data_IF_391058927525
#
_entry.id   IF_391058927525
#
_cell.length_a   1.000
_cell.length_b   1.000
_cell.length_c   1.000
_cell.angle_alpha   90.00
_cell.angle_beta   90.00
_cell.angle_gamma   90.00
#
_symmetry.space_group_name_H-M   'P 1'
#
loop_
_entity.id
_entity.type
_entity.pdbx_description
1 polymer ?
#
# COMPACT_ATOMS: atom_id res chain seq x y z
N UNK A 1 -28.28 -7.05 -11.37
CA UNK A 1 -26.34 -6.61 -10.66
C UNK A 1 -25.89 -5.53 -10.85
N UNK A 2 -25.70 -5.27 -9.71
CA UNK A 2 -24.85 -3.95 -9.09
C UNK A 2 -23.40 -4.12 -9.44
N UNK A 3 -23.07 -3.34 -10.25
CA UNK A 3 -21.37 -3.14 -10.88
C UNK A 3 -20.61 -2.46 -9.28
N UNK A 4 -21.64 -1.55 -9.05
CA UNK A 4 -20.26 -0.60 -7.96
C UNK A 4 -19.73 -1.67 -6.93
N UNK A 5 -20.60 -2.02 -6.75
CA UNK A 5 -19.71 -3.53 -5.45
C UNK A 5 -18.18 -3.85 -6.14
N UNK A 6 -18.83 -4.92 -6.98
CA UNK A 6 -17.51 -5.56 -8.29
C UNK A 6 -16.29 -4.29 -8.28
N UNK A 7 -16.77 -3.27 -8.59
CA UNK A 7 -15.55 -2.07 -9.10
C UNK A 7 -14.80 -1.87 -7.61
N UNK A 8 -15.44 -1.38 -6.47
CA UNK A 8 -14.92 -1.27 -5.12
C UNK A 8 -14.07 -1.95 -4.68
N UNK A 9 -14.69 -3.47 -4.94
CA UNK A 9 -14.24 -4.83 -4.59
C UNK A 9 -12.57 -5.11 -5.31
N UNK A 10 -12.60 -4.49 -6.67
CA UNK A 10 -11.38 -5.12 -7.54
C UNK A 10 -10.29 -3.91 -7.14
N UNK A 11 -10.64 -2.90 -7.18
CA UNK A 11 -9.70 -1.67 -6.05
C UNK A 11 -9.22 -2.23 -5.04
N UNK A 12 -10.27 -2.37 -4.30
CA UNK A 12 -9.57 -2.75 -3.14
C UNK A 12 -8.41 -3.63 -3.56
N UNK A 13 -9.01 -4.87 -3.90
CA UNK A 13 -7.92 -6.03 -4.32
C UNK A 13 -6.80 -5.84 -5.32
N UNK A 14 -7.21 -4.36 -5.92
CA UNK A 14 -5.71 -4.56 -6.77
C UNK A 14 -4.65 -3.54 -5.99
N UNK A 15 -5.00 -2.85 -5.25
CA UNK A 15 -4.42 -2.21 -4.36
C UNK A 15 -3.59 -2.81 -3.19
N UNK A 16 -4.04 -3.40 -2.59
CA UNK A 16 -3.49 -5.12 -1.79
C UNK A 16 -2.36 -5.25 -2.48
N UNK A 17 -2.75 -5.99 -3.74
CA UNK A 17 -1.71 -6.76 -4.84
C UNK A 17 -0.88 -5.52 -5.17
N UNK A 18 -0.99 -4.56 -5.28
CA UNK A 18 0.01 -3.49 -5.91
C UNK A 18 0.93 -3.08 -4.88
N UNK A 19 0.89 -3.15 -3.16
CA UNK A 19 1.26 -2.63 -2.00
C UNK A 19 1.92 -3.55 -1.85
N UNK A 20 0.91 -5.03 -1.95
CA UNK A 20 1.87 -6.23 -1.57
C UNK A 20 3.15 -6.03 -2.27
N UNK A 21 3.13 -6.87 -3.52
CA UNK A 21 4.38 -6.59 -4.40
C UNK A 21 5.28 -5.75 -4.71
N UNK A 22 5.13 -4.60 -4.19
CA UNK A 22 5.85 -3.33 -4.39
C UNK A 22 6.77 -3.80 -3.10
N UNK A 23 6.47 -4.00 -1.63
CA UNK A 23 7.10 -4.14 -0.41
C UNK A 23 7.66 -5.13 -0.59
N UNK A 24 7.32 -6.49 -1.22
CA UNK A 24 7.91 -7.90 -1.96
C UNK A 24 9.18 -7.15 -2.60
N UNK A 25 9.02 -6.74 -3.12
CA UNK A 25 10.38 -6.00 -4.23
C UNK A 25 11.48 -5.24 -3.83
N UNK A 26 11.08 -4.63 -2.65
CA UNK A 26 12.05 -3.39 -1.75
C UNK A 26 11.24 -3.43 -0.19
N UNK A 27 12.38 -4.62 0.31
CA UNK A 27 11.80 -4.42 1.64
C UNK A 27 12.34 -3.42 2.47
N UNK A 28 12.05 -2.96 3.41
CA UNK A 28 12.72 -1.39 4.33
C UNK A 28 11.80 -0.33 3.07
N UNK A 29 11.22 -0.64 2.47
CA UNK A 29 10.50 1.10 1.92
C UNK A 29 9.42 1.13 2.93
N UNK A 30 9.32 3.07 2.95
CA UNK A 30 8.13 3.66 3.51
C UNK A 30 6.84 3.83 3.49
N UNK A 31 6.19 4.07 3.83
CA UNK A 31 4.69 4.64 3.12
C UNK A 31 4.81 5.95 2.06
N UNK A 32 5.79 6.63 2.07
CA UNK A 32 5.81 7.20 0.92
C UNK A 32 6.60 7.03 -0.21
N UNK A 33 7.76 6.06 -0.65
CA UNK A 33 8.11 5.07 -1.10
C UNK A 33 6.74 4.44 -2.05
N UNK A 34 6.17 3.70 -1.19
CA UNK A 34 4.70 3.37 -1.66
C UNK A 34 4.06 3.96 -2.75
N UNK A 35 3.53 5.47 -1.92
CA UNK A 35 2.58 6.17 -2.54
C UNK A 35 3.20 6.92 -3.68
N UNK A 36 4.45 6.95 -3.92
CA UNK A 36 5.32 7.14 -5.25
C UNK A 36 5.18 6.63 -6.06
N UNK A 37 5.72 5.06 -6.21
CA UNK A 37 5.46 4.12 -6.84
C UNK A 37 4.35 3.93 -7.30
N UNK A 38 3.25 3.98 -6.30
CA UNK A 38 1.65 3.80 -6.86
C UNK A 38 1.09 5.14 -7.50
N UNK A 39 1.91 6.16 -7.55
CA UNK A 39 1.87 7.50 -8.25
C UNK A 39 2.17 7.56 -9.61
N UNK A 40 3.27 6.53 -9.59
CA UNK A 40 3.91 6.32 -11.25
C UNK A 40 3.13 5.11 -12.17
N UNK A 41 1.84 4.34 -11.30
CA UNK A 41 1.27 3.39 -12.14
C UNK A 41 0.20 4.25 -12.41
N UNK A 42 -0.14 3.80 -13.83
CA UNK A 42 -1.67 4.60 -14.63
C UNK A 42 -2.57 4.22 -13.62
N UNK A 43 -2.47 2.62 -13.53
CA UNK A 43 -4.15 2.00 -12.87
C UNK A 43 -4.31 2.54 -11.16
N UNK A 44 -2.94 3.39 -10.71
CA UNK A 44 -3.52 3.92 -9.19
C UNK A 44 -3.33 5.21 -8.91
N UNK A 45 -3.36 5.58 -9.90
CA UNK A 45 -2.78 7.69 -10.60
C UNK A 45 -3.66 8.01 -9.90
N UNK A 46 -5.16 7.90 -9.84
CA UNK A 46 -6.25 8.36 -9.48
C UNK A 46 -7.17 8.15 -8.21
N UNK A 47 -6.26 7.45 -7.53
CA UNK A 47 -6.67 6.91 -6.35
C UNK A 47 -6.68 8.34 -5.05
N UNK A 48 -5.81 9.09 -5.11
CA UNK A 48 -5.61 10.24 -4.70
C UNK A 48 -4.70 9.54 -3.00
N UNK A 49 -3.84 8.63 -3.28
CA UNK A 49 -3.12 8.02 -2.07
C UNK A 49 -2.46 9.09 -1.67
N UNK A 50 -2.42 8.87 -0.43
CA UNK A 50 -1.21 9.77 0.49
C UNK A 50 -1.00 8.74 1.27
N UNK A 51 0.47 9.20 2.13
CA UNK A 51 1.64 8.75 2.95
C UNK A 51 0.50 7.96 4.16
N UNK A 52 -0.07 8.76 4.52
CA UNK A 52 -1.41 8.95 5.95
C UNK A 52 -2.42 7.74 5.15
N UNK A 53 -2.87 8.09 3.89
CA UNK A 53 -3.64 6.66 3.47
C UNK A 53 -2.76 5.47 3.71
N UNK A 54 -1.82 5.23 3.25
CA UNK A 54 -1.45 3.90 2.81
C UNK A 54 -0.85 3.27 4.22
N UNK A 55 -0.71 4.10 5.10
CA UNK A 55 -0.26 4.21 5.98
C UNK A 55 -1.20 3.20 7.24
N UNK A 56 -2.77 4.13 7.20
CA UNK A 56 -3.85 3.54 7.76
C UNK A 56 -4.26 1.91 7.02
N UNK A 57 -4.05 1.63 5.59
CA UNK A 57 -4.56 1.02 4.75
C UNK A 57 -3.58 -0.43 5.33
N UNK A 58 -2.50 -0.49 5.42
CA UNK A 58 -2.14 -1.28 5.21
C UNK A 58 -2.05 -2.42 6.67
N UNK A 59 -2.40 -1.66 7.90
CA UNK A 59 -2.75 -2.57 8.77
C UNK A 59 -4.37 -2.70 9.00
N UNK A 60 -4.95 -2.42 8.22
CA UNK A 60 -6.08 -2.61 7.88
C UNK A 60 -6.43 -3.80 7.12
N UNK A 61 -5.86 -3.95 6.30
CA UNK A 61 -6.47 -4.69 5.03
C UNK A 61 -5.09 -5.80 4.87
N UNK A 62 -4.30 -5.50 5.25
CA UNK A 62 -2.52 -6.58 4.66
C UNK A 62 -2.10 -6.30 5.66
N UNK A 63 -2.39 -6.80 7.44
CA UNK A 63 -2.00 -6.93 8.55
C UNK A 63 -1.33 -8.17 8.80
N UNK A 64 -1.62 -9.02 8.10
CA UNK A 64 -1.14 -10.63 7.98
C UNK A 64 0.14 -11.02 7.19
N UNK A 65 -0.34 -9.75 5.99
CA UNK A 65 0.79 -9.89 4.75
C UNK A 65 1.87 -9.05 4.82
N UNK A 66 1.89 -7.77 5.12
CA UNK A 66 2.89 -6.37 5.19
C UNK A 66 2.85 -6.22 6.68
N UNK A 67 4.43 -5.96 7.12
CA UNK A 67 4.77 -5.54 8.64
C UNK A 67 5.94 -4.78 8.50
N UNK A 68 5.61 -3.90 9.63
CA UNK A 68 6.67 -2.98 9.71
C UNK A 68 7.63 -2.96 11.24
N UNK A 69 8.83 -2.07 11.04
CA UNK A 69 9.16 -1.50 11.89
C UNK A 69 9.32 -0.29 12.02
N UNK A 70 10.04 0.52 12.90
CA UNK A 70 10.19 1.45 13.08
C UNK A 70 11.94 1.62 12.39
N UNK A 71 12.34 2.45 11.78
CA UNK A 71 13.37 3.19 11.47
C UNK A 71 13.94 3.91 12.43
N UNK A 72 15.20 3.63 13.61
CA UNK A 72 15.77 4.03 14.45
C UNK A 72 16.38 5.51 13.60
N UNK A 73 16.57 6.06 12.55
CA UNK A 73 17.07 7.52 12.39
C UNK A 73 16.34 8.25 12.66
N UNK A 74 15.08 7.90 11.73
CA UNK A 74 14.18 8.94 10.90
C UNK A 74 13.17 8.92 11.90
N UNK A 75 12.94 7.43 12.88
CA UNK A 75 11.77 7.50 13.42
C UNK A 75 10.27 6.58 12.82
N UNK A 76 10.78 6.60 11.37
CA UNK A 76 9.43 6.67 10.07
C UNK A 76 9.28 4.65 10.17
N UNK A 77 8.68 4.40 9.80
CA UNK A 77 7.65 3.31 9.50
C UNK A 77 8.57 2.11 8.57
N UNK A 78 9.43 1.52 8.43
CA UNK A 78 9.43 1.06 7.47
C UNK A 78 9.05 -0.28 6.66
N UNK A 79 8.62 -1.19 5.57
CA UNK A 79 7.66 -1.88 5.76
C UNK A 79 8.26 -3.22 5.09
N UNK A 80 8.01 -4.55 5.07
CA UNK A 80 8.38 -5.96 4.92
C UNK A 80 7.39 -6.66 4.83
N UNK A 81 7.30 -7.88 3.72
CA UNK A 81 6.39 -8.66 3.74
C UNK A 81 6.79 -9.78 4.67
N UNK A 82 6.34 -10.15 5.22
CA UNK A 82 5.63 -11.32 6.43
C UNK A 82 6.69 -12.86 5.55
#
# INVERSE_FOLDING_TARGET
MNGRGSQKVARLERLKSEITEYVSRNPGCSAADIVDHLSNTLRMRNHGLTSRKVGFFIPRYLKNIVMFTLDRSTGKRIYSVA
#
